data_IF_836474111998
#
_entry.id   IF_836474111998
#
_cell.length_a   1.000
_cell.length_b   1.000
_cell.length_c   1.000
_cell.angle_alpha   90.00
_cell.angle_beta   90.00
_cell.angle_gamma   90.00
#
_symmetry.space_group_name_H-M   'P 1'
#
loop_
_entity.id
_entity.type
_entity.pdbx_description
1 polymer ?
#
# COMPACT_ATOMS: atom_id res chain seq x y z
N UNK A 1 -28.50 23.42 -12.72
CA UNK A 1 -27.12 24.29 -12.71
C UNK A 1 -26.07 24.18 -11.73
N UNK A 2 -25.42 23.05 -11.53
CA UNK A 2 -24.57 22.55 -10.46
C UNK A 2 -24.84 21.61 -9.37
N UNK A 3 -24.73 20.44 -9.46
CA UNK A 3 -24.27 19.36 -8.10
C UNK A 3 -23.40 18.74 -8.85
N UNK A 4 -21.87 18.72 -8.57
CA UNK A 4 -21.90 17.46 -7.25
C UNK A 4 -20.59 17.60 -5.92
N UNK A 5 -21.68 16.77 -4.69
CA UNK A 5 -20.50 16.09 -4.22
C UNK A 5 -19.09 17.00 -3.59
N UNK A 6 -18.93 17.22 -2.23
CA UNK A 6 -18.38 17.19 -1.17
C UNK A 6 -18.49 16.22 -0.67
N UNK A 7 -18.07 14.58 -0.97
CA UNK A 7 -17.92 13.21 -0.20
C UNK A 7 -16.56 13.65 0.51
N UNK A 8 -16.46 14.29 1.94
CA UNK A 8 -15.09 14.00 2.62
C UNK A 8 -15.47 12.54 3.19
N UNK A 9 -15.02 11.54 2.55
CA UNK A 9 -15.37 10.29 3.13
C UNK A 9 -13.81 10.25 4.18
N UNK A 10 -14.11 10.74 4.86
CA UNK A 10 -13.22 10.48 6.48
C UNK A 10 -13.28 9.26 6.76
N UNK A 11 -12.24 8.51 5.88
CA UNK A 11 -12.24 6.95 5.96
C UNK A 11 -11.67 6.59 7.29
N UNK A 12 -12.25 6.36 8.16
CA UNK A 12 -12.16 5.98 9.79
C UNK A 12 -11.59 4.76 9.29
N UNK A 13 -9.97 4.73 9.37
CA UNK A 13 -9.33 3.46 9.50
C UNK A 13 -9.27 2.76 11.02
N UNK A 14 -10.57 2.47 11.02
CA UNK A 14 -10.16 1.50 12.63
C UNK A 14 -10.60 0.53 11.97
N UNK A 15 -8.78 0.10 11.99
CA UNK A 15 -8.76 -1.28 12.89
C UNK A 15 -9.28 -2.83 12.34
N UNK A 16 -9.79 -2.84 11.26
CA UNK A 16 -10.29 -4.50 10.70
C UNK A 16 -10.54 -4.14 9.51
N UNK A 17 -8.85 -3.99 7.95
CA UNK A 17 -9.23 -4.00 7.00
C UNK A 17 -7.90 -4.73 6.83
N UNK A 18 -7.41 -5.87 6.36
CA UNK A 18 -6.71 -6.60 5.33
C UNK A 18 -6.02 -5.15 4.67
N UNK A 19 -4.39 -5.14 5.10
CA UNK A 19 -3.63 -3.92 4.64
C UNK A 19 -3.08 -4.16 3.08
N UNK A 20 -3.68 -5.48 2.58
CA UNK A 20 -3.78 -5.72 1.02
C UNK A 20 -5.09 -5.50 0.54
N UNK A 21 -5.65 -5.04 1.12
CA UNK A 21 -6.62 -4.03 0.63
C UNK A 21 -6.60 -3.00 -0.20
N UNK A 22 -5.94 -2.27 0.30
CA UNK A 22 -5.56 -0.78 0.01
C UNK A 22 -5.22 -0.28 -1.29
N UNK A 23 -5.53 -0.37 -2.07
CA UNK A 23 -5.01 0.18 -3.28
C UNK A 23 -3.80 0.83 -3.71
N UNK A 24 -3.26 0.77 -4.46
CA UNK A 24 -2.12 1.38 -5.06
C UNK A 24 -2.01 3.33 -5.50
N UNK A 25 -3.12 3.72 -5.30
CA UNK A 25 -3.42 4.85 -5.36
C UNK A 25 -3.55 5.30 -4.14
N UNK A 26 -4.58 4.97 -3.27
CA UNK A 26 -4.64 5.11 -1.86
C UNK A 26 -3.17 4.99 -1.28
N UNK A 27 -2.28 4.39 -1.57
CA UNK A 27 -0.93 3.40 -0.89
C UNK A 27 0.35 4.75 -1.44
N UNK A 28 -0.53 5.42 -3.01
CA UNK A 28 0.49 6.81 -3.28
C UNK A 28 0.14 7.81 -2.38
N UNK A 29 -0.95 8.21 -2.10
CA UNK A 29 -1.48 9.21 -1.80
C UNK A 29 -1.07 9.45 -0.11
N UNK A 30 -0.83 8.34 0.20
CA UNK A 30 -0.22 7.79 1.51
C UNK A 30 1.11 9.01 2.01
N UNK A 31 0.91 9.48 2.97
CA UNK A 31 3.02 9.82 3.96
C UNK A 31 3.81 8.15 3.88
N UNK A 32 4.81 9.02 3.94
CA UNK A 32 5.79 8.02 4.23
C UNK A 32 5.94 7.07 5.34
N UNK A 33 5.32 7.67 6.48
CA UNK A 33 5.18 6.86 8.09
C UNK A 33 4.11 5.62 7.39
N UNK A 34 2.92 6.43 7.26
CA UNK A 34 1.50 5.70 6.15
C UNK A 34 2.36 4.33 5.67
N UNK A 35 2.88 4.99 4.66
CA UNK A 35 3.20 3.49 3.80
C UNK A 35 3.99 2.86 4.66
N UNK A 36 5.30 3.45 5.34
CA UNK A 36 5.87 2.24 6.39
C UNK A 36 4.82 0.80 7.45
N UNK A 37 4.08 1.49 7.78
CA UNK A 37 2.71 0.89 8.81
C UNK A 37 1.94 0.23 7.79
N UNK A 38 1.76 0.59 6.60
CA UNK A 38 0.79 -0.22 5.43
C UNK A 38 1.73 -1.54 5.05
N UNK A 39 3.19 -1.33 5.01
CA UNK A 39 4.57 -2.43 4.67
C UNK A 39 3.94 -3.32 5.92
N UNK A 40 4.73 -2.62 6.65
CA UNK A 40 4.51 -3.67 8.15
C UNK A 40 2.94 -4.73 8.47
N UNK A 41 2.41 -4.11 8.34
CA UNK A 41 1.03 -4.61 8.31
C UNK A 41 0.68 -5.57 7.18
N UNK A 42 0.90 -5.66 5.69
CA UNK A 42 1.06 -6.24 4.76
C UNK A 42 1.92 -7.57 4.89
N UNK A 43 3.20 -7.23 5.76
CA UNK A 43 3.86 -8.16 6.33
C UNK A 43 3.12 -9.62 7.59
N UNK A 44 2.84 -8.27 8.46
CA UNK A 44 2.19 -9.53 9.23
C UNK A 44 1.04 -10.16 9.09
N UNK A 45 0.17 -9.57 8.43
CA UNK A 45 -1.07 -10.20 7.28
C UNK A 45 -0.47 -11.76 6.45
N UNK A 46 0.30 -11.44 6.41
CA UNK A 46 1.14 -12.63 5.38
C UNK A 46 2.21 -13.34 6.13
N UNK A 47 2.41 -13.15 7.71
CA UNK A 47 3.05 -13.97 8.72
C UNK A 47 4.59 -13.96 7.98
N UNK A 48 4.58 -12.67 7.97
CA UNK A 48 6.11 -12.30 7.67
C UNK A 48 7.10 -11.40 8.41
N UNK A 49 8.21 -11.43 9.07
CA UNK A 49 8.57 -11.13 9.63
C UNK A 49 9.09 -9.54 9.48
N UNK A 50 8.48 -8.64 10.26
CA UNK A 50 8.59 -6.99 9.81
C UNK A 50 9.66 -6.43 10.41
N UNK A 51 10.85 -7.39 11.28
CA UNK A 51 12.00 -6.79 11.35
C UNK A 51 12.92 -7.27 10.51
N UNK A 52 12.35 -8.31 9.76
CA UNK A 52 13.36 -8.49 8.97
C UNK A 52 13.84 -7.48 7.83
N UNK A 53 15.05 -6.91 7.81
CA UNK A 53 15.62 -6.38 6.57
C UNK A 53 14.81 -6.74 5.56
N UNK A 54 15.22 -8.15 5.20
CA UNK A 54 14.99 -8.65 3.73
C UNK A 54 13.61 -8.37 3.15
N UNK A 55 12.71 -9.14 4.87
CA UNK A 55 11.30 -8.75 4.01
C UNK A 55 11.12 -7.20 4.24
N UNK A 56 11.64 -6.10 4.27
CA UNK A 56 10.97 -4.93 4.24
C UNK A 56 11.57 -4.19 3.12
N UNK A 57 12.48 -4.72 3.02
CA UNK A 57 13.38 -4.31 1.44
C UNK A 57 12.53 -4.66 0.16
N UNK A 58 12.28 -6.09 0.37
CA UNK A 58 11.46 -6.74 -0.57
C UNK A 58 10.03 -6.61 -0.67
N UNK A 59 9.38 -6.00 -0.11
CA UNK A 59 7.86 -5.62 0.30
C UNK A 59 8.15 -4.03 -0.76
N UNK A 60 9.09 -2.96 -0.27
CA UNK A 60 9.21 -1.72 -0.73
C UNK A 60 9.28 -1.81 -2.33
N UNK A 61 10.20 -2.51 -2.53
CA UNK A 61 10.69 -3.27 -4.04
C UNK A 61 9.55 -3.51 -4.36
N UNK A 62 8.86 -4.43 -4.20
CA UNK A 62 7.50 -4.60 -5.15
C UNK A 62 6.46 -4.67 -5.17
N UNK A 63 5.90 -3.42 -3.96
CA UNK A 63 5.02 -2.10 -4.27
C UNK A 63 5.60 -1.42 -5.18
N UNK A 64 6.82 -0.58 -5.15
CA UNK A 64 7.12 0.46 -5.44
C UNK A 64 7.02 0.12 -7.41
N UNK A 65 7.77 -1.37 -7.46
CA UNK A 65 7.91 -1.54 -8.98
C UNK A 65 6.08 -1.88 -9.40
N UNK A 66 5.65 -2.56 -8.85
CA UNK A 66 4.10 -2.90 -9.05
C UNK A 66 3.22 -1.75 -9.11
N UNK A 67 2.98 -0.59 -7.86
CA UNK A 67 2.00 0.41 -8.22
C UNK A 67 2.75 1.71 -8.57
N UNK A 68 4.17 2.07 -9.18
CA UNK A 68 4.92 2.74 -9.56
C UNK A 68 5.50 3.76 -9.03
N UNK A 69 5.56 3.36 -7.69
CA UNK A 69 5.50 4.56 -7.15
C UNK A 69 6.91 4.74 -6.25
N UNK A 70 7.22 5.99 -5.51
CA UNK A 70 8.89 6.16 -5.27
C UNK A 70 8.79 7.47 -4.77
N UNK A 71 10.21 7.81 -3.50
CA UNK A 71 10.38 8.84 -2.99
C UNK A 71 10.06 8.97 -1.77
N UNK A 72 9.21 10.15 -1.18
CA UNK A 72 8.70 10.00 0.24
C UNK A 72 7.66 9.60 0.45
N UNK A 73 6.56 9.48 -0.48
CA UNK A 73 5.25 9.55 -0.01
C UNK A 73 4.44 10.61 -0.81
N UNK A 74 3.00 10.74 -0.59
CA UNK A 74 2.42 11.60 -0.94
C UNK A 74 1.63 12.37 -2.40
N UNK A 75 2.29 11.28 -3.09
CA UNK A 75 1.96 11.59 -4.48
C UNK A 75 -0.02 11.28 -4.81
N UNK A 76 -0.51 12.29 -5.21
CA UNK A 76 -1.97 12.42 -5.38
C UNK A 76 -2.76 10.84 -5.93
N UNK A 77 -2.07 10.00 -6.40
CA UNK A 77 -1.79 8.81 -7.33
C UNK A 77 -0.91 8.06 -7.78
N UNK A 78 -0.97 6.47 -8.22
CA UNK A 78 0.06 5.56 -8.71
C UNK A 78 0.41 6.06 -9.93
N UNK A 79 1.65 5.57 -10.24
CA UNK A 79 2.33 5.34 -11.64
C UNK A 79 1.94 4.54 -12.20
N UNK A 80 1.03 3.50 -11.89
CA UNK A 80 0.77 2.19 -12.25
C UNK A 80 0.03 1.34 -11.71
N UNK A 81 -1.10 0.90 -12.20
CA UNK A 81 -2.17 0.08 -11.10
C UNK A 81 -2.78 0.16 -10.28
N UNK A 82 -2.99 1.97 -10.12
CA UNK A 82 -3.92 2.78 -9.44
C UNK A 82 -5.32 2.32 -8.59
N UNK A 83 -5.83 1.33 -9.84
CA UNK A 83 -7.35 0.73 -8.75
C UNK A 83 -7.01 -0.96 -8.55
N UNK A 84 -5.32 -1.51 -8.50
CA UNK A 84 -5.45 -2.58 -8.32
C UNK A 84 -5.00 -2.48 -6.39
N UNK A 85 -5.00 -3.89 -5.67
CA UNK A 85 -5.02 -4.26 -4.32
C UNK A 85 -3.30 -4.26 -4.29
N UNK A 86 -2.81 -4.51 -3.33
CA UNK A 86 -1.62 -4.10 -2.45
C UNK A 86 -1.34 -5.48 -2.68
N UNK A 87 -2.59 -6.35 -2.44
CA UNK A 87 -2.14 -8.12 -2.30
C UNK A 87 -1.48 -8.67 -3.29
N UNK A 88 -2.21 -8.28 -4.59
CA UNK A 88 -1.62 -8.22 -5.67
C UNK A 88 -0.68 -8.07 -6.00
N UNK A 89 0.70 -7.19 -6.09
CA UNK A 89 1.41 -6.33 -5.98
C UNK A 89 2.87 -7.53 -6.01
N UNK A 90 2.52 -8.37 -4.96
CA UNK A 90 3.66 -9.84 -4.21
C UNK A 90 3.09 -11.22 -4.25
N UNK A 91 3.88 -12.13 -4.81
CA UNK A 91 3.91 -13.69 -4.80
C UNK A 91 4.04 -13.42 -3.51
N UNK A 92 3.22 -13.92 -2.26
CA UNK A 92 3.54 -14.21 -0.84
C UNK A 92 3.48 -15.89 -0.44
N UNK A 93 3.65 -16.55 -2.05
CA UNK A 93 3.74 -17.81 -1.71
C UNK A 93 5.33 -17.97 -2.22
N UNK A 94 6.47 -16.89 -2.85
CA UNK A 94 7.85 -17.06 -3.53
C UNK A 94 8.48 -17.19 -2.00
N UNK A 95 9.31 -18.10 -2.21
CA UNK A 95 10.63 -18.62 -1.02
C UNK A 95 11.93 -17.53 -2.11
N UNK A 96 11.70 -16.57 -2.64
CA UNK A 96 13.18 -15.96 -2.89
C UNK A 96 12.63 -14.70 -3.19
N UNK A 97 13.31 -13.68 -2.94
CA UNK A 97 12.67 -12.11 -3.15
C UNK A 97 13.97 -11.08 -2.94
#
# INVERSE_FOLDING_TARGET
MVIPFLLVAAALLSGCSNAGSTTCDQYAAQSFSQRQDTEQALLAAHGLDKYSIANTVGIVKALSNYCGVGGLGGEPKAGKNGGSQLDQAVDWTSTKW
#
